data_IF_832088721549
#
_entry.id   IF_832088721549
#
_cell.length_a   1.000
_cell.length_b   1.000
_cell.length_c   1.000
_cell.angle_alpha   90.00
_cell.angle_beta   90.00
_cell.angle_gamma   90.00
#
_symmetry.space_group_name_H-M   'P 1'
#
loop_
_entity.id
_entity.type
_entity.pdbx_description
1 polymer ?
#
# COMPACT_ATOMS: atom_id res chain seq x y z
N UNK A 1 -15.58 15.74 -8.55
CA UNK A 1 -16.49 16.18 -9.04
C UNK A 1 -16.07 16.71 -11.04
N UNK A 2 -14.68 15.93 -11.22
CA UNK A 2 -14.31 16.18 -12.54
C UNK A 2 -15.18 15.33 -13.52
N UNK A 3 -14.73 14.18 -13.12
CA UNK A 3 -15.88 12.74 -13.82
C UNK A 3 -17.10 12.32 -13.96
N UNK A 4 -17.44 13.22 -12.19
CA UNK A 4 -19.03 12.75 -12.26
C UNK A 4 -19.32 13.03 -10.38
N UNK A 5 -20.62 12.51 -9.95
CA UNK A 5 -20.76 12.69 -8.30
C UNK A 5 -20.65 11.50 -7.78
N UNK A 6 -20.51 11.04 -6.43
CA UNK A 6 -20.67 9.79 -5.42
C UNK A 6 -21.25 9.00 -6.19
N UNK A 7 -22.56 9.65 -6.46
CA UNK A 7 -23.45 8.55 -7.44
C UNK A 7 -23.07 7.83 -8.58
N UNK A 8 -22.62 8.90 -9.11
CA UNK A 8 -22.68 8.26 -10.51
C UNK A 8 -21.14 7.25 -10.97
N UNK A 9 -20.05 6.96 -9.15
CA UNK A 9 -18.84 6.17 -9.45
C UNK A 9 -19.91 4.98 -8.62
N UNK A 10 -20.50 5.33 -7.89
CA UNK A 10 -21.55 3.74 -7.06
C UNK A 10 -22.55 3.00 -8.30
N UNK A 11 -23.01 4.17 -8.76
CA UNK A 11 -23.78 3.59 -9.88
C UNK A 11 -22.78 2.57 -11.44
N UNK A 12 -21.32 3.45 -11.41
CA UNK A 12 -20.67 1.99 -12.11
C UNK A 12 -19.87 1.19 -11.63
N UNK A 13 -19.75 1.26 -10.54
CA UNK A 13 -19.40 -0.43 -9.86
C UNK A 13 -21.07 -1.42 -10.01
N UNK A 14 -21.93 -0.46 -9.92
CA UNK A 14 -23.11 -1.65 -9.94
C UNK A 14 -23.19 -2.36 -10.99
N UNK A 15 -23.48 -1.25 -12.01
CA UNK A 15 -22.84 -2.08 -13.33
C UNK A 15 -21.65 -2.66 -13.39
N UNK A 16 -20.73 -2.62 -13.71
CA UNK A 16 -19.49 -3.79 -13.43
C UNK A 16 -20.38 -5.09 -12.47
N UNK A 17 -20.67 -4.97 -11.77
CA UNK A 17 -21.15 -5.67 -10.90
C UNK A 17 -22.03 -7.08 -11.32
N UNK A 18 -23.21 -5.86 -12.27
CA UNK A 18 -24.02 -6.77 -13.10
C UNK A 18 -23.28 -7.82 -13.93
N UNK A 19 -22.34 -7.32 -14.65
CA UNK A 19 -21.81 -8.04 -15.53
C UNK A 19 -20.62 -9.02 -15.09
N UNK A 20 -21.06 -9.23 -13.91
CA UNK A 20 -19.70 -9.87 -13.18
C UNK A 20 -18.47 -9.77 -13.14
N UNK A 21 -18.37 -8.55 -13.16
CA UNK A 21 -16.73 -8.06 -13.27
C UNK A 21 -16.50 -7.03 -11.69
N UNK A 22 -15.38 -7.66 -10.58
CA UNK A 22 -15.20 -6.97 -9.48
C UNK A 22 -14.33 -5.59 -9.74
N UNK A 23 -14.44 -5.04 -8.93
CA UNK A 23 -14.19 -3.49 -8.72
C UNK A 23 -12.52 -3.72 -7.59
N UNK A 24 -10.86 -3.50 -7.53
CA UNK A 24 -10.39 -3.18 -7.53
C UNK A 24 -10.02 -1.88 -7.23
N UNK A 25 -9.76 -1.23 -6.28
CA UNK A 25 -9.51 0.15 -6.48
C UNK A 25 -8.01 0.65 -5.62
N UNK A 26 -7.52 1.30 -6.41
CA UNK A 26 -5.70 1.68 -5.94
C UNK A 26 -6.39 3.10 -4.72
N UNK A 27 -5.35 2.03 -3.26
CA UNK A 27 -5.42 3.07 -2.38
C UNK A 27 -4.37 3.17 -1.61
N UNK A 28 -3.63 4.56 -1.57
CA UNK A 28 -2.75 5.13 -1.05
C UNK A 28 -2.17 5.20 -0.07
N UNK A 29 -2.42 4.66 1.57
CA UNK A 29 -2.23 4.81 2.80
C UNK A 29 -1.19 5.12 3.53
N UNK A 30 -0.10 4.93 2.60
CA UNK A 30 1.52 5.26 3.25
C UNK A 30 1.40 6.95 3.29
N UNK A 31 0.98 7.81 2.23
CA UNK A 31 1.78 9.17 2.03
C UNK A 31 0.04 10.15 1.62
N UNK A 32 0.59 11.31 1.40
CA UNK A 32 -0.36 12.18 0.94
C UNK A 32 -0.08 13.70 0.78
N UNK A 33 -0.15 14.17 -0.36
CA UNK A 33 0.28 14.96 -0.97
C UNK A 33 0.35 16.59 -0.12
N UNK A 34 1.21 17.27 -0.11
CA UNK A 34 1.24 18.72 0.21
C UNK A 34 0.45 19.65 -0.54
N UNK A 35 -0.53 19.90 -0.51
CA UNK A 35 -1.51 20.67 -0.70
C UNK A 35 -2.51 21.88 0.06
N UNK A 36 -2.37 22.80 -0.75
CA UNK A 36 -3.20 23.60 0.29
C UNK A 36 -4.73 23.56 0.14
N UNK A 37 -5.29 23.65 1.47
CA UNK A 37 -6.76 23.11 1.75
C UNK A 37 -6.25 21.78 1.70
N UNK A 38 -5.24 20.30 1.75
CA UNK A 38 -5.26 18.90 1.90
C UNK A 38 -5.29 18.27 3.39
N UNK A 39 -4.43 17.79 4.21
CA UNK A 39 -4.31 17.45 5.50
C UNK A 39 -2.47 17.48 6.13
N UNK A 40 -2.18 18.57 5.41
CA UNK A 40 -1.01 18.72 5.74
C UNK A 40 -1.03 20.17 6.85
N UNK A 41 -0.98 19.92 8.03
CA UNK A 41 -1.18 21.09 8.94
C UNK A 41 -2.38 21.29 9.15
N UNK A 42 -3.62 20.09 9.40
CA UNK A 42 -4.96 20.21 8.76
C UNK A 42 -5.77 21.12 9.93
N UNK A 43 -5.07 21.18 10.93
CA UNK A 43 -5.46 21.69 11.97
C UNK A 43 -4.46 23.12 13.06
N UNK A 44 -3.58 23.62 12.17
CA UNK A 44 -2.04 24.48 11.85
C UNK A 44 -1.03 23.19 13.10
N UNK A 45 -1.41 22.24 12.63
CA UNK A 45 -0.52 21.80 13.73
C UNK A 45 -0.39 19.90 12.58
N UNK A 46 0.91 19.65 12.93
CA UNK A 46 1.24 17.90 12.07
C UNK A 46 0.28 17.17 12.57
N UNK A 47 -0.86 17.32 12.22
CA UNK A 47 -2.00 16.06 12.62
C UNK A 47 -2.03 14.33 12.33
N UNK A 48 -1.64 14.90 10.89
CA UNK A 48 -1.53 13.18 9.92
C UNK A 48 -0.82 13.02 9.81
N UNK A 49 0.65 14.26 9.38
CA UNK A 49 1.96 13.71 9.30
C UNK A 49 2.73 13.36 10.53
N UNK A 50 3.87 12.82 11.10
CA UNK A 50 4.66 13.02 11.80
C UNK A 50 5.63 14.39 12.24
N UNK A 51 5.11 14.94 13.37
CA UNK A 51 5.53 15.80 13.70
C UNK A 51 6.94 16.33 13.78
N UNK A 52 8.22 15.22 13.64
CA UNK A 52 9.24 15.49 12.96
C UNK A 52 9.57 15.49 11.36
N UNK A 53 9.78 16.92 10.62
CA UNK A 53 9.77 17.06 9.29
C UNK A 53 10.72 15.79 8.73
N UNK A 54 12.08 15.61 9.60
CA UNK A 54 12.94 14.58 9.06
C UNK A 54 12.17 13.15 8.72
N UNK A 55 11.21 12.71 9.70
CA UNK A 55 10.70 11.76 9.37
C UNK A 55 9.34 11.68 8.59
N UNK A 56 9.09 13.02 8.53
CA UNK A 56 7.47 13.31 7.71
C UNK A 56 7.12 13.28 6.44
N UNK A 57 8.32 13.33 5.82
CA UNK A 57 8.63 13.85 4.61
C UNK A 57 9.12 12.49 3.73
N UNK A 58 8.28 11.65 2.59
CA UNK A 58 8.84 10.96 1.55
C UNK A 58 9.76 11.42 1.06
N UNK A 59 10.81 10.34 0.83
CA UNK A 59 12.36 10.39 0.66
C UNK A 59 12.26 10.52 -0.63
N UNK A 60 11.45 10.18 -1.55
CA UNK A 60 11.95 10.14 -3.44
C UNK A 60 10.23 10.84 -3.99
N UNK A 61 9.16 11.57 -3.36
CA UNK A 61 8.35 11.94 -3.57
C UNK A 61 8.21 13.21 -3.39
N UNK A 62 8.43 13.43 -2.04
CA UNK A 62 8.28 15.13 -1.02
C UNK A 62 6.66 15.20 -0.39
N UNK A 63 6.19 13.45 -0.61
CA UNK A 63 4.87 13.80 0.01
C UNK A 63 5.46 13.76 1.34
N UNK A 64 4.01 13.36 2.29
CA UNK A 64 3.85 13.43 3.67
C UNK A 64 3.62 12.47 3.80
N UNK A 65 4.26 11.41 5.08
CA UNK A 65 4.24 10.44 5.27
C UNK A 65 3.14 9.95 6.41
N UNK A 66 2.16 9.29 6.25
CA UNK A 66 1.12 9.81 8.01
C UNK A 66 2.20 8.85 8.68
N UNK A 67 1.87 9.19 10.06
CA UNK A 67 2.22 9.32 11.31
C UNK A 67 1.16 7.74 11.68
N UNK A 68 1.94 7.01 11.41
CA UNK A 68 1.15 5.65 12.00
C UNK A 68 0.99 5.22 13.48
N UNK A 69 2.10 5.54 14.80
CA UNK A 69 2.26 5.68 15.64
C UNK A 69 0.85 6.49 16.24
N UNK A 70 -0.04 7.65 15.56
CA UNK A 70 -0.52 7.88 15.88
C UNK A 70 -2.41 7.36 16.31
N UNK A 71 -2.98 7.21 17.33
CA UNK A 71 -4.30 6.46 16.85
C UNK A 71 -5.40 6.58 16.15
N UNK A 72 -5.34 8.20 16.07
CA UNK A 72 -5.98 8.90 15.22
C UNK A 72 -5.86 8.83 13.93
N UNK A 73 -4.93 8.57 13.27
CA UNK A 73 -4.56 8.72 11.68
C UNK A 73 -4.56 7.16 12.03
N UNK A 74 -4.30 6.37 12.41
CA UNK A 74 -4.78 4.80 12.37
C UNK A 74 -6.02 4.40 12.20
N UNK A 75 -6.97 5.39 12.67
CA UNK A 75 -8.80 5.22 13.14
C UNK A 75 -8.83 5.66 11.75
N UNK A 76 -8.33 6.83 11.26
CA UNK A 76 -8.67 7.44 9.83
C UNK A 76 -8.75 6.82 8.89
N UNK A 77 -7.44 6.24 8.69
CA UNK A 77 -7.12 5.52 7.69
C UNK A 77 -7.75 3.72 7.76
N UNK A 78 -8.16 3.37 8.60
CA UNK A 78 -9.29 2.12 8.91
C UNK A 78 -10.78 2.62 8.63
N UNK A 79 -10.91 3.68 9.04
CA UNK A 79 -11.94 4.06 8.55
C UNK A 79 -12.43 4.87 7.02
N UNK A 80 -11.84 4.95 6.54
CA UNK A 80 -11.39 5.39 5.30
C UNK A 80 -11.30 3.73 4.10
N UNK A 81 -10.68 3.02 4.61
CA UNK A 81 -10.54 1.68 4.35
C UNK A 81 -11.86 1.32 3.99
N UNK A 82 -13.09 1.10 4.75
CA UNK A 82 -14.13 0.47 5.03
C UNK A 82 -15.04 1.59 4.24
N UNK A 83 -14.52 3.15 4.27
CA UNK A 83 -15.45 4.02 3.12
C UNK A 83 -15.35 3.07 1.69
N UNK A 84 -14.53 2.76 0.83
CA UNK A 84 -14.53 2.68 -0.04
C UNK A 84 -14.88 0.82 -0.04
N UNK A 85 -14.57 -0.04 0.69
CA UNK A 85 -15.50 -1.04 0.61
C UNK A 85 -16.88 -1.23 0.68
N UNK A 86 -17.48 -1.16 1.94
CA UNK A 86 -18.45 -0.81 2.52
C UNK A 86 -19.61 0.23 2.03
N UNK A 87 -19.15 1.75 1.56
CA UNK A 87 -20.02 2.35 0.93
C UNK A 87 -19.81 2.49 -0.64
N UNK A 88 -19.08 2.69 -1.21
CA UNK A 88 -18.55 2.07 -2.44
C UNK A 88 -18.65 0.71 -3.32
N UNK A 89 -19.15 -0.57 -1.99
CA UNK A 89 -19.36 -1.55 -2.77
C UNK A 89 -17.56 -2.06 -3.60
N UNK A 90 -15.90 -1.90 -3.30
CA UNK A 90 -15.22 -2.20 -4.13
C UNK A 90 -15.04 -3.38 -3.19
N UNK A 91 -14.34 -4.85 -4.22
CA UNK A 91 -14.29 -5.77 -4.07
C UNK A 91 -13.07 -5.91 -3.48
N UNK A 92 -11.87 -5.25 -3.88
CA UNK A 92 -10.39 -4.80 -3.02
C UNK A 92 -10.11 -4.00 -2.81
N UNK A 93 -9.02 -3.50 -2.54
CA UNK A 93 -8.06 -2.45 -1.92
C UNK A 93 -6.78 -2.94 -1.95
N UNK A 94 -5.64 -2.08 -3.74
CA UNK A 94 -4.29 -2.45 -4.18
C UNK A 94 -3.90 -1.30 -3.12
N UNK A 95 -2.86 -1.77 -1.97
CA UNK A 95 -2.35 -0.86 -1.59
C UNK A 95 -1.19 -0.29 -1.87
N UNK A 96 -0.78 0.67 -2.18
CA UNK A 96 0.29 1.21 -3.05
C UNK A 96 1.64 1.94 -2.01
N UNK A 97 2.69 1.66 -2.79
CA UNK A 97 3.94 2.18 -1.74
C UNK A 97 3.66 1.65 -0.78
N UNK A 98 3.46 0.32 -0.11
CA UNK A 98 3.80 -0.48 1.12
C UNK A 98 4.79 -0.52 1.61
N UNK A 99 6.30 -0.41 0.93
CA UNK A 99 7.64 -0.39 1.17
C UNK A 99 7.75 0.77 2.47
N UNK A 100 7.05 2.02 2.14
CA UNK A 100 7.43 3.03 2.71
C UNK A 100 6.58 3.18 4.20
N UNK A 101 5.60 1.96 3.92
CA UNK A 101 4.93 2.27 5.07
C UNK A 101 5.97 0.46 6.08
N UNK A 102 6.49 -0.22 5.65
CA UNK A 102 7.10 -1.28 6.26
C UNK A 102 8.35 -0.89 6.88
N UNK A 103 9.22 -0.11 6.20
CA UNK A 103 10.12 0.34 6.16
C UNK A 103 11.03 1.44 6.69
N UNK A 104 11.46 2.12 7.90
CA UNK A 104 11.80 3.12 8.37
C UNK A 104 12.93 3.99 7.48
N UNK A 105 13.87 2.98 7.00
CA UNK A 105 14.87 3.80 6.28
C UNK A 105 14.47 3.38 4.89
N UNK A 106 13.23 3.17 4.42
CA UNK A 106 12.84 3.37 2.71
C UNK A 106 13.34 4.53 2.13
N UNK A 107 14.35 4.45 0.90
CA UNK A 107 14.80 5.47 0.58
C UNK A 107 15.56 6.49 0.69
N UNK A 108 15.84 5.75 1.97
CA UNK A 108 16.87 7.13 3.05
C UNK A 108 18.34 6.78 3.08
N UNK A 109 19.27 7.29 3.21
CA UNK A 109 20.61 7.15 3.50
C UNK A 109 20.56 6.91 5.08
N UNK A 110 22.06 5.90 5.58
CA UNK A 110 22.14 5.43 6.67
C UNK A 110 22.72 7.03 7.57
N UNK A 111 22.20 7.08 8.78
CA UNK A 111 22.00 8.56 9.69
C UNK A 111 20.59 9.13 9.33
N UNK A 112 20.37 9.00 8.63
CA UNK A 112 18.42 9.58 8.15
C UNK A 112 17.28 9.18 8.46
N UNK A 113 17.48 8.22 9.17
CA UNK A 113 16.50 7.37 9.59
C UNK A 113 16.65 7.11 11.20
N UNK A 114 15.77 6.65 12.15
CA UNK A 114 15.97 6.27 13.07
C UNK A 114 15.46 4.39 13.56
N UNK A 115 15.97 3.32 13.54
CA UNK A 115 15.58 2.29 14.04
C UNK A 115 14.58 2.29 14.87
N UNK A 116 13.86 1.31 15.23
CA UNK A 116 12.88 0.92 15.82
C UNK A 116 13.46 0.44 17.44
N UNK A 117 12.59 0.08 18.20
CA UNK A 117 12.47 0.12 19.57
C UNK A 117 13.88 -1.62 19.43
N UNK A 118 13.71 -2.23 18.84
CA UNK A 118 15.15 -3.64 18.70
C UNK A 118 15.96 -3.19 17.76
N UNK A 119 15.92 -2.00 17.59
CA UNK A 119 17.17 -1.34 16.61
C UNK A 119 17.48 -1.73 15.36
N UNK A 120 16.03 -2.40 14.59
CA UNK A 120 15.95 -2.91 13.14
C UNK A 120 15.37 -1.50 12.30
N UNK A 121 14.92 -1.91 11.15
CA UNK A 121 14.45 -0.93 10.03
C UNK A 121 12.67 -0.78 10.14
N UNK A 122 11.83 -2.38 10.81
CA UNK A 122 10.67 -2.34 10.63
C UNK A 122 10.20 -0.70 11.08
N UNK A 123 9.36 -0.54 10.50
CA UNK A 123 8.08 0.58 11.46
C UNK A 123 6.90 -0.61 11.96
N UNK A 124 7.24 -1.08 13.35
CA UNK A 124 6.14 -1.83 14.22
C UNK A 124 4.78 -1.18 14.29
N UNK A 125 4.74 0.08 14.14
CA UNK A 125 3.39 0.86 14.14
C UNK A 125 2.57 0.35 12.67
N UNK A 126 3.44 0.88 11.81
CA UNK A 126 2.77 0.12 10.49
C UNK A 126 2.62 -1.06 10.03
N UNK A 127 3.15 -2.32 10.17
CA UNK A 127 2.90 -3.43 10.52
C UNK A 127 1.88 -3.48 11.29
N UNK A 128 1.49 -3.45 12.59
CA UNK A 128 0.77 -3.35 13.43
C UNK A 128 -1.16 -3.10 12.82
N UNK A 129 -0.27 -1.79 12.25
CA UNK A 129 -1.73 -1.04 11.80
C UNK A 129 -2.88 -2.71 10.42
N UNK A 130 -1.75 -2.48 9.56
CA UNK A 130 -1.44 -3.41 8.34
C UNK A 130 -2.31 -4.92 8.53
N UNK A 131 -2.02 -5.61 9.87
CA UNK A 131 -1.84 -6.97 10.53
C UNK A 131 -3.75 -6.25 10.65
N UNK A 132 -3.66 -5.32 11.30
CA UNK A 132 -5.33 -5.02 12.32
C UNK A 132 -6.30 -4.59 11.28
N UNK A 133 -5.95 -3.71 10.23
CA UNK A 133 -6.77 -3.52 8.71
C UNK A 133 -7.01 -5.52 8.29
N UNK A 134 -6.13 -6.09 8.10
CA UNK A 134 -6.36 -7.47 7.11
C UNK A 134 -7.26 -8.21 7.85
N UNK A 135 -7.16 -8.00 9.51
CA UNK A 135 -7.61 -9.21 10.54
C UNK A 135 -9.37 -8.81 10.05
N UNK A 136 -9.59 -7.60 10.71
CA UNK A 136 -11.00 -6.81 10.96
C UNK A 136 -11.67 -7.05 9.46
N UNK A 137 -11.04 -6.75 8.24
CA UNK A 137 -11.73 -7.05 6.82
C UNK A 137 -12.04 -8.51 6.68
N UNK A 138 -11.13 -9.30 7.07
CA UNK A 138 -11.45 -11.23 7.06
C UNK A 138 -12.56 -10.93 7.75
N UNK A 139 -12.92 -10.44 8.92
CA UNK A 139 -13.91 -10.73 10.18
C UNK A 139 -15.10 -10.11 9.83
N UNK A 140 -14.99 -9.45 9.19
CA UNK A 140 -16.42 -7.83 8.87
C UNK A 140 -16.56 -8.16 7.61
N UNK A 141 -15.80 -7.93 6.20
CA UNK A 141 -16.39 -8.27 5.01
C UNK A 141 -15.13 -9.31 4.41
N UNK A 142 -15.75 -10.44 4.53
CA UNK A 142 -15.29 -11.65 4.08
C UNK A 142 -15.36 -11.92 2.23
N UNK A 143 -14.72 -12.11 1.76
CA UNK A 143 -14.26 -11.69 0.25
C UNK A 143 -13.69 -10.60 -0.27
N UNK A 144 -13.65 -9.74 0.85
CA UNK A 144 -12.79 -8.86 0.13
C UNK A 144 -11.17 -8.92 -0.05
N UNK A 145 -10.50 -8.61 -0.79
CA UNK A 145 -9.29 -8.42 -1.32
C UNK A 145 -8.81 -7.60 -1.38
N UNK A 146 -7.15 -7.85 -0.74
CA UNK A 146 -6.13 -6.76 -0.02
C UNK A 146 -5.05 -6.82 -0.51
N UNK A 147 -4.50 -6.49 -1.41
CA UNK A 147 -3.46 -6.22 -2.42
C UNK A 147 -1.99 -5.17 -2.16
N UNK A 148 -0.96 -5.77 -1.82
CA UNK A 148 -0.20 -4.89 -1.47
C UNK A 148 0.78 -5.24 -2.37
N UNK A 149 1.27 -3.43 -3.00
CA UNK A 149 2.39 -3.56 -3.96
C UNK A 149 3.67 -3.43 -2.75
N UNK A 150 4.20 -4.58 -3.15
CA UNK A 150 5.63 -3.92 -2.35
C UNK A 150 6.83 -4.61 -3.25
N UNK A 151 7.54 -4.17 -3.39
CA UNK A 151 8.80 -4.17 -4.32
C UNK A 151 10.13 -4.87 -3.29
N UNK A 152 9.96 -5.01 -1.93
CA UNK A 152 11.09 -5.73 -1.11
C UNK A 152 10.77 -7.12 -0.70
N UNK A 153 11.48 -7.49 -0.15
CA UNK A 153 11.58 -9.17 0.43
C UNK A 153 10.85 -9.37 1.68
N UNK A 154 10.06 -8.43 2.06
CA UNK A 154 9.10 -9.19 3.42
C UNK A 154 8.62 -10.35 2.84
N UNK A 155 9.11 -11.22 3.68
CA UNK A 155 8.48 -12.54 3.31
C UNK A 155 7.16 -13.60 4.07
N UNK A 156 6.69 -12.43 5.16
CA UNK A 156 5.08 -12.15 5.57
C UNK A 156 4.27 -11.40 5.30
N UNK A 157 3.96 -11.00 4.12
CA UNK A 157 3.66 -10.46 3.41
C UNK A 157 1.87 -11.10 3.44
N UNK A 158 1.83 -12.10 2.85
CA UNK A 158 0.37 -12.79 2.60
C UNK A 158 0.74 -13.62 3.73
N UNK A 159 -0.55 -14.63 3.60
CA UNK A 159 -0.97 -15.08 4.69
C UNK A 159 -1.69 -15.10 5.97
N UNK A 160 -2.17 -15.84 7.16
CA UNK A 160 -2.85 -15.76 7.73
C UNK A 160 -2.22 -14.39 9.18
N UNK A 161 -3.32 -13.69 9.44
CA UNK A 161 -2.22 -12.89 10.50
C UNK A 161 -2.24 -13.88 12.12
N UNK A 162 -3.07 -14.67 11.96
CA UNK A 162 -2.38 -16.05 13.41
C UNK A 162 -1.73 -16.23 13.00
N UNK A 163 -0.75 -16.81 11.68
CA UNK A 163 0.71 -17.09 11.83
C UNK A 163 2.11 -16.56 11.79
N UNK A 164 1.18 -14.95 12.61
CA UNK A 164 2.11 -13.80 12.54
C UNK A 164 2.27 -13.14 10.82
N UNK A 165 1.99 -13.49 9.73
CA UNK A 165 1.66 -12.40 8.62
C UNK A 165 1.33 -11.33 8.88
N UNK A 166 1.32 -10.28 7.31
CA UNK A 166 0.43 -9.31 7.35
C UNK A 166 -1.09 -9.63 6.67
N UNK A 167 -1.05 -10.67 6.40
CA UNK A 167 -2.38 -11.09 6.13
C UNK A 167 -3.11 -10.79 4.69
N UNK A 168 -2.50 -9.90 3.71
CA UNK A 168 -2.87 -9.16 2.42
C UNK A 168 -3.02 -10.48 1.70
N UNK A 169 -3.98 -10.97 1.07
CA UNK A 169 -4.94 -11.99 -0.15
C UNK A 169 -3.23 -11.91 -1.00
N UNK A 170 -2.89 -10.76 -1.90
CA UNK A 170 -1.64 -11.09 -2.88
C UNK A 170 -0.54 -10.12 -2.51
N UNK A 171 0.37 -10.42 -3.39
CA UNK A 171 1.54 -9.41 -3.29
C UNK A 171 1.67 -9.14 -4.87
N UNK A 172 1.65 -7.47 -5.12
CA UNK A 172 1.45 -6.91 -6.28
C UNK A 172 3.18 -7.16 -6.64
N UNK A 173 3.35 -7.69 -7.72
CA UNK A 173 4.71 -7.56 -8.07
C UNK A 173 5.16 -7.17 -9.12
N UNK A 174 5.63 -5.83 -8.97
CA UNK A 174 6.71 -5.16 -9.99
C UNK A 174 7.70 -5.56 -10.52
N UNK A 175 8.44 -6.23 -9.87
CA UNK A 175 9.63 -6.89 -9.86
C UNK A 175 9.58 -7.78 -11.35
N UNK A 176 8.80 -8.00 -11.84
CA UNK A 176 8.28 -9.38 -12.54
C UNK A 176 7.83 -8.60 -13.81
N UNK A 177 7.25 -7.35 -13.85
CA UNK A 177 7.04 -6.46 -15.27
C UNK A 177 8.06 -5.88 -15.78
N UNK A 178 9.46 -5.74 -14.62
CA UNK A 178 10.81 -5.29 -15.22
C UNK A 178 11.55 -6.07 -15.81
N UNK A 179 11.46 -7.22 -14.97
CA UNK A 179 12.15 -8.68 -15.98
C UNK A 179 11.65 -8.87 -16.92
N UNK A 180 10.44 -8.84 -17.35
CA UNK A 180 9.64 -9.38 -18.60
C UNK A 180 9.70 -7.90 -19.46
N UNK A 181 10.06 -6.50 -19.22
CA UNK A 181 10.15 -5.66 -20.17
C UNK A 181 11.58 -5.86 -20.66
N UNK A 182 12.61 -6.36 -19.75
CA UNK A 182 13.90 -6.49 -20.12
C UNK A 182 14.52 -7.32 -20.38
N UNK A 183 13.50 -8.45 -20.85
CA UNK A 183 13.60 -9.69 -21.47
C UNK A 183 12.97 -9.37 -22.87
N UNK A 184 12.01 -8.38 -22.93
CA UNK A 184 11.23 -8.08 -24.15
C UNK A 184 12.43 -6.95 -24.91
N UNK A 185 13.24 -6.38 -24.41
CA UNK A 185 13.94 -5.28 -24.64
C UNK A 185 15.17 -6.18 -25.31
N UNK A 186 15.82 -7.57 -25.04
CA UNK A 186 16.77 -7.76 -25.70
C UNK A 186 16.48 -8.69 -27.10
N UNK A 187 17.61 -8.81 -27.98
CA UNK A 187 17.53 -9.28 -28.81
C UNK A 187 17.01 -10.58 -28.97
N UNK A 188 16.02 -11.03 -30.14
CA UNK A 188 15.88 -12.19 -30.05
C UNK A 188 16.39 -13.56 -29.82
N UNK A 189 18.07 -13.28 -30.71
CA UNK A 189 18.57 -13.97 -30.27
C UNK A 189 19.31 -14.53 -28.91
N UNK A 190 19.57 -13.56 -28.56
CA UNK A 190 19.87 -13.17 -27.10
C UNK A 190 18.74 -13.76 -25.91
N UNK A 191 17.48 -13.46 -25.97
CA UNK A 191 16.28 -13.94 -25.33
C UNK A 191 16.40 -15.70 -24.52
N UNK A 192 16.89 -16.33 -25.53
CA UNK A 192 17.52 -17.96 -25.22
C UNK A 192 17.83 -18.10 -24.00
N UNK A 193 19.00 -17.26 -23.35
CA UNK A 193 19.94 -17.09 -22.59
C UNK A 193 20.06 -16.17 -21.53
N UNK A 194 18.54 -16.15 -21.60
CA UNK A 194 18.24 -15.02 -20.01
C UNK A 194 16.72 -14.89 -19.93
N UNK A 195 16.39 -16.62 -20.55
CA UNK A 195 14.90 -16.81 -20.40
C UNK A 195 14.55 -17.72 -18.55
N UNK A 196 15.41 -17.64 -18.36
CA UNK A 196 15.32 -17.87 -16.59
C UNK A 196 14.68 -16.61 -15.85
N UNK A 197 15.10 -15.13 -16.38
CA UNK A 197 14.61 -14.37 -15.92
C UNK A 197 12.98 -14.42 -16.08
N UNK A 198 12.21 -14.78 -16.73
CA UNK A 198 10.91 -14.79 -16.39
C UNK A 198 10.40 -15.76 -15.67
N UNK A 199 10.99 -16.98 -15.07
CA UNK A 199 10.49 -17.81 -14.07
C UNK A 199 10.85 -17.90 -12.93
N UNK A 200 12.08 -17.11 -12.49
CA UNK A 200 13.18 -16.64 -11.50
C UNK A 200 11.83 -15.47 -10.61
N UNK A 201 11.06 -14.74 -11.02
CA UNK A 201 10.11 -13.59 -10.79
C UNK A 201 9.20 -14.32 -9.97
N UNK A 202 8.88 -15.71 -10.12
CA UNK A 202 7.49 -16.24 -9.28
C UNK A 202 8.16 -16.40 -7.73
N UNK A 203 9.63 -16.12 -7.60
CA UNK A 203 10.37 -16.33 -6.76
C UNK A 203 10.35 -15.37 -5.37
N UNK A 204 9.74 -14.29 -5.88
CA UNK A 204 9.49 -12.97 -4.90
C UNK A 204 9.15 -12.03 -4.98
#
# INVERSE_FOLDING_TARGET
>A
RRFGTPADFQNLVNELHKENIGVILDWTPSHFPRTEGGLEQFDGTPLYENPDPSMAIHPMWGTLLFNFESPMVKDFLLANAFYWLEFYHADGLRLDDVDSMLYLDFGREYGQWRPNIYGTNENLAAVELLKHLNSILAKKLPGTMTIAQEDGLWSELTGSVEDDNIGFSYKWNNNWAGDFLNYLSKDPIERQYVHDQLTLSMLY
#
